data_IF_489655647673
#
_entry.id   IF_489655647673
#
_cell.length_a   1.000
_cell.length_b   1.000
_cell.length_c   1.000
_cell.angle_alpha   90.00
_cell.angle_beta   90.00
_cell.angle_gamma   90.00
#
_symmetry.space_group_name_H-M   'P 1'
#
loop_
_entity.id
_entity.type
_entity.pdbx_description
1 polymer ?
#
# COMPACT_ATOMS: atom_id res chain seq x y z
N UNK A 1 -8.07 -37.41 1.27
CA UNK A 1 -7.45 -36.47 1.14
C UNK A 1 -5.94 -36.32 0.77
N UNK A 2 -6.04 -36.34 -0.42
CA UNK A 2 -4.48 -36.60 -1.21
C UNK A 2 -2.90 -36.15 -0.59
N UNK A 3 -2.31 -36.76 -0.15
CA UNK A 3 -1.17 -35.96 0.67
C UNK A 3 0.06 -35.03 0.06
N UNK A 4 0.18 -35.48 -1.66
CA UNK A 4 0.45 -34.29 -2.25
C UNK A 4 0.32 -33.14 -2.44
N UNK A 5 -0.73 -32.53 -2.30
CA UNK A 5 -2.02 -31.38 -2.28
C UNK A 5 -1.15 -30.52 -0.77
N UNK A 6 -0.99 -31.51 0.46
CA UNK A 6 -0.56 -30.88 1.45
C UNK A 6 0.87 -29.95 1.15
N UNK A 7 1.43 -31.02 0.55
CA UNK A 7 3.26 -30.69 0.54
C UNK A 7 3.18 -29.44 -0.62
N UNK A 8 2.28 -29.62 -1.48
CA UNK A 8 2.55 -28.62 -2.24
C UNK A 8 2.03 -26.70 -1.75
N UNK A 9 0.94 -26.93 -0.74
CA UNK A 9 0.28 -26.11 -0.21
C UNK A 9 1.84 -25.41 1.30
N UNK A 10 2.29 -26.18 1.78
CA UNK A 10 3.51 -26.24 2.88
C UNK A 10 4.88 -25.21 1.74
N UNK A 11 5.14 -25.77 0.34
CA UNK A 11 6.09 -25.14 -0.15
C UNK A 11 5.78 -23.74 -0.61
N UNK A 12 4.57 -23.72 -0.71
CA UNK A 12 3.96 -22.23 -1.23
C UNK A 12 4.13 -20.99 -0.08
N UNK A 13 3.23 -21.57 1.13
CA UNK A 13 3.88 -20.89 2.31
C UNK A 13 5.50 -20.66 2.87
N UNK A 14 5.63 -21.57 3.02
CA UNK A 14 7.67 -21.45 3.42
C UNK A 14 8.28 -20.24 1.96
N UNK A 15 8.13 -20.79 0.74
CA UNK A 15 8.31 -19.54 -0.64
C UNK A 15 8.05 -18.34 -0.07
N UNK A 16 6.61 -17.98 0.35
CA UNK A 16 6.48 -16.70 0.47
C UNK A 16 7.10 -15.88 1.70
N UNK A 17 7.17 -16.70 2.74
CA UNK A 17 7.53 -16.29 3.85
C UNK A 17 9.44 -15.82 3.96
N UNK A 18 10.28 -16.74 2.83
CA UNK A 18 11.34 -16.35 2.14
C UNK A 18 11.25 -15.03 1.27
N UNK A 19 10.57 -15.16 0.58
CA UNK A 19 10.39 -13.94 -0.43
C UNK A 19 10.21 -12.24 0.27
N UNK A 20 9.52 -12.34 1.10
CA UNK A 20 9.40 -11.41 2.69
C UNK A 20 9.97 -11.23 2.98
N UNK A 21 11.16 -12.21 3.58
CA UNK A 21 12.33 -11.90 4.47
C UNK A 21 13.35 -11.40 3.59
N UNK A 22 13.43 -11.67 2.48
CA UNK A 22 14.63 -11.14 1.19
C UNK A 22 14.32 -9.87 0.65
N UNK A 23 13.09 -8.93 0.74
CA UNK A 23 12.75 -7.85 0.22
C UNK A 23 13.11 -6.93 1.36
N UNK A 24 12.84 -7.58 2.65
CA UNK A 24 13.04 -6.83 3.65
C UNK A 24 14.50 -7.13 4.12
N UNK A 25 15.03 -7.59 3.32
CA UNK A 25 16.82 -7.89 3.79
C UNK A 25 17.69 -6.31 2.81
N UNK A 26 16.98 -6.49 1.53
CA UNK A 26 17.31 -5.73 0.30
C UNK A 26 16.67 -4.47 0.63
N UNK A 27 15.90 -3.91 1.17
CA UNK A 27 15.57 -2.78 1.72
C UNK A 27 16.22 -1.57 3.09
N UNK A 28 16.39 -3.17 4.23
CA UNK A 28 17.10 -2.40 4.99
C UNK A 28 19.04 -2.49 4.66
N UNK A 29 19.81 -3.26 3.30
CA UNK A 29 20.68 -2.69 3.33
C UNK A 29 20.63 -1.90 2.39
N UNK A 30 19.96 -1.22 2.01
CA UNK A 30 20.17 -0.29 1.09
C UNK A 30 19.95 1.27 2.04
N UNK A 31 19.52 0.98 3.01
CA UNK A 31 19.43 2.57 4.36
C UNK A 31 20.30 2.74 4.58
N UNK A 32 21.82 1.48 4.68
CA UNK A 32 22.85 1.66 5.14
C UNK A 32 23.62 3.03 4.61
N UNK A 33 23.33 3.29 3.42
CA UNK A 33 24.27 4.23 2.19
C UNK A 33 24.12 5.97 2.42
N UNK A 34 23.72 6.66 3.57
CA UNK A 34 23.54 7.92 3.73
C UNK A 34 24.89 8.21 4.04
N UNK A 35 25.70 9.20 3.21
CA UNK A 35 26.97 9.62 3.49
C UNK A 35 27.31 9.97 5.01
N UNK A 36 28.31 9.99 5.47
CA UNK A 36 28.57 10.64 7.16
C UNK A 36 28.91 12.21 6.81
N UNK A 37 28.24 12.49 7.52
CA UNK A 37 28.83 14.21 7.50
C UNK A 37 30.15 14.38 8.85
N UNK A 38 31.07 14.70 8.62
CA UNK A 38 32.21 14.92 9.38
C UNK A 38 32.39 16.03 10.55
N UNK A 39 31.17 16.27 11.43
CA UNK A 39 31.68 17.32 12.44
C UNK A 39 30.70 17.15 13.60
N UNK A 40 31.93 17.13 14.45
CA UNK A 40 31.55 17.67 16.10
C UNK A 40 32.03 16.78 17.30
N UNK A 41 33.46 16.66 17.55
CA UNK A 41 33.77 16.39 18.59
C UNK A 41 33.32 17.41 19.88
N UNK A 42 32.67 17.25 21.03
CA UNK A 42 33.36 17.51 22.46
C UNK A 42 32.58 17.32 23.51
N UNK A 43 33.89 16.56 24.03
CA UNK A 43 33.82 15.83 25.40
C UNK A 43 33.61 17.22 26.76
N UNK A 44 32.70 17.06 27.87
CA UNK A 44 33.37 17.30 29.04
C UNK A 44 32.30 17.03 30.04
N UNK A 45 32.59 15.71 30.88
CA UNK A 45 33.05 15.74 32.12
C UNK A 45 31.67 15.83 33.62
N UNK A 46 31.26 14.89 34.20
CA UNK A 46 30.70 14.30 35.07
C UNK A 46 30.91 15.79 35.59
N UNK A 47 29.76 16.04 37.28
CA UNK A 47 29.63 15.63 37.84
C UNK A 47 28.46 15.47 38.89
N UNK A 48 28.39 14.85 40.00
CA UNK A 48 27.89 14.07 41.21
C UNK A 48 26.15 14.99 41.60
N UNK A 49 25.10 14.08 42.08
CA UNK A 49 25.00 13.97 43.39
C UNK A 49 23.67 15.18 43.37
N UNK A 50 22.21 14.70 43.90
CA UNK A 50 21.72 15.53 44.57
C UNK A 50 20.25 14.98 44.52
N UNK A 51 19.13 13.70 44.97
CA UNK A 51 18.43 13.54 46.21
C UNK A 51 16.87 14.20 46.02
N UNK A 52 16.12 13.36 45.11
CA UNK A 52 14.78 13.12 45.57
C UNK A 52 13.62 14.14 45.24
N UNK A 53 12.94 14.14 44.65
CA UNK A 53 11.45 14.11 44.83
C UNK A 53 10.26 13.66 43.67
N UNK A 54 9.30 12.90 43.82
CA UNK A 54 8.69 12.28 42.65
C UNK A 54 8.11 12.76 42.37
N UNK A 55 8.03 12.78 40.71
CA UNK A 55 6.68 13.63 40.23
C UNK A 55 5.82 12.79 39.26
N UNK A 56 5.18 12.31 39.47
CA UNK A 56 4.31 11.16 38.07
C UNK A 56 4.52 12.11 36.55
N UNK A 57 4.48 10.80 36.05
CA UNK A 57 5.16 11.07 34.65
C UNK A 57 3.14 11.98 34.35
N UNK A 58 3.98 13.19 33.31
CA UNK A 58 2.41 14.14 33.72
C UNK A 58 2.51 13.90 31.86
N UNK A 59 1.04 14.02 31.52
CA UNK A 59 0.58 13.61 30.40
C UNK A 59 0.65 14.08 28.83
N UNK A 60 1.69 15.02 29.14
CA UNK A 60 1.89 15.99 28.11
C UNK A 60 3.40 15.20 27.24
N UNK A 61 3.94 14.22 27.74
CA UNK A 61 4.78 13.48 27.28
C UNK A 61 4.41 12.52 26.12
N UNK A 62 3.03 11.68 26.45
CA UNK A 62 2.45 10.54 25.52
C UNK A 62 1.77 11.56 24.07
N UNK A 63 1.15 13.09 24.32
CA UNK A 63 0.58 13.60 23.19
C UNK A 63 1.91 14.44 22.63
N UNK A 64 3.18 14.58 22.97
CA UNK A 64 4.23 14.80 21.88
C UNK A 64 4.42 13.33 21.24
N UNK A 65 4.83 12.42 21.76
CA UNK A 65 5.09 10.97 20.88
C UNK A 65 3.99 10.87 20.00
N UNK A 66 2.57 10.78 20.16
CA UNK A 66 1.34 10.61 19.51
C UNK A 66 1.63 12.11 18.16
N UNK A 67 2.01 12.85 18.32
CA UNK A 67 2.08 14.04 17.40
C UNK A 67 3.02 13.48 16.57
N UNK A 68 4.13 13.02 16.64
CA UNK A 68 5.60 12.72 16.14
C UNK A 68 5.27 11.74 15.03
N UNK A 69 4.51 10.92 15.74
CA UNK A 69 4.25 9.90 15.16
C UNK A 69 3.05 10.17 13.91
N UNK A 70 1.99 10.54 14.12
CA UNK A 70 1.34 10.87 13.41
C UNK A 70 1.65 11.82 11.97
N UNK A 71 2.90 12.69 12.57
CA UNK A 71 3.55 13.72 11.01
C UNK A 71 4.39 12.80 10.23
N UNK A 72 5.47 11.95 11.29
CA UNK A 72 6.18 11.09 10.49
C UNK A 72 5.70 10.23 9.25
N UNK A 73 4.13 9.16 10.24
CA UNK A 73 3.83 8.67 9.49
C UNK A 73 2.66 9.48 8.26
N UNK A 74 2.30 10.69 7.97
CA UNK A 74 1.29 11.48 6.82
C UNK A 74 2.82 11.61 5.78
N UNK A 75 4.40 12.23 6.57
CA UNK A 75 5.22 11.93 5.42
C UNK A 75 5.66 11.21 4.70
N UNK A 76 5.55 9.55 5.45
CA UNK A 76 5.94 8.26 4.61
C UNK A 76 4.80 8.36 3.63
N UNK A 77 3.58 8.98 3.84
CA UNK A 77 1.85 8.21 2.83
C UNK A 77 2.40 9.45 2.04
N UNK A 78 3.00 10.07 2.27
CA UNK A 78 2.94 11.54 0.95
C UNK A 78 4.05 10.78 -0.02
N UNK A 79 5.21 10.33 0.17
CA UNK A 79 6.19 9.94 -0.22
C UNK A 79 5.43 8.61 -1.05
N UNK A 80 5.07 7.60 -0.47
CA UNK A 80 4.43 6.42 -0.83
C UNK A 80 3.50 6.82 -2.39
N UNK A 81 2.27 7.48 -1.99
CA UNK A 81 1.42 8.39 -2.93
C UNK A 81 1.55 8.38 -4.27
N UNK A 82 3.00 9.75 -4.00
CA UNK A 82 4.36 10.03 -5.26
C UNK A 82 4.98 9.32 -5.95
N UNK A 83 5.61 8.31 -5.26
CA UNK A 83 5.76 7.26 -5.88
C UNK A 83 4.91 6.09 -6.93
N UNK A 84 4.09 5.73 -6.41
CA UNK A 84 2.79 5.37 -6.76
C UNK A 84 2.07 6.21 -8.11
N UNK A 85 1.96 7.02 -7.92
CA UNK A 85 1.42 7.73 -9.28
C UNK A 85 2.51 8.37 -10.15
N UNK A 86 3.89 7.89 -9.89
CA UNK A 86 4.95 8.02 -10.74
C UNK A 86 5.13 7.09 -11.64
N UNK A 87 4.96 5.58 -10.85
CA UNK A 87 4.92 4.46 -11.32
C UNK A 87 4.06 4.00 -11.87
N UNK A 88 2.91 4.30 -12.12
CA UNK A 88 1.31 4.16 -12.22
C UNK A 88 1.51 4.82 -13.99
N UNK A 89 2.69 5.23 -14.58
CA UNK A 89 2.42 5.91 -16.12
C UNK A 89 2.90 4.50 -16.61
N UNK A 90 1.69 3.94 -17.21
CA UNK A 90 1.73 3.25 -18.52
C UNK A 90 2.20 3.79 -19.90
N UNK A 91 3.32 2.65 -20.15
CA UNK A 91 3.27 2.70 -21.70
C UNK A 91 2.80 1.68 -22.60
N UNK A 92 1.77 2.27 -23.47
CA UNK A 92 0.75 1.26 -24.19
C UNK A 92 1.44 -0.44 -24.92
N UNK A 93 0.83 -1.00 -24.24
CA UNK A 93 1.14 -2.59 -24.99
C UNK A 93 0.68 -2.97 -26.11
N UNK A 94 -0.57 -2.65 -26.63
CA UNK A 94 -1.42 -2.60 -27.76
C UNK A 94 -2.59 -3.61 -26.98
N UNK A 95 -2.89 -3.81 -25.88
CA UNK A 95 -3.64 -4.58 -25.11
C UNK A 95 -4.33 -3.91 -23.89
N UNK A 96 -5.06 -3.56 -24.20
CA UNK A 96 -5.73 -3.23 -22.67
C UNK A 96 -5.85 -3.84 -21.24
N UNK A 97 -6.31 -5.00 -21.32
CA UNK A 97 -6.28 -5.84 -20.02
C UNK A 97 -4.61 -5.95 -19.76
N UNK A 98 -3.41 -6.25 -20.52
CA UNK A 98 -1.99 -5.71 -19.60
C UNK A 98 -1.68 -4.55 -19.79
N UNK A 99 -1.77 -3.51 -20.28
CA UNK A 99 -2.30 -2.17 -19.50
C UNK A 99 -2.55 -1.81 -18.77
N UNK A 100 -4.05 -2.38 -17.86
CA UNK A 100 -4.73 -2.56 -16.55
C UNK A 100 -3.80 -3.14 -15.49
N UNK A 101 -3.31 -4.15 -15.52
CA UNK A 101 -2.78 -5.20 -15.06
C UNK A 101 -1.26 -4.32 -14.54
N UNK A 102 -0.78 -4.04 -15.65
CA UNK A 102 0.51 -3.01 -15.02
C UNK A 102 0.40 -1.69 -14.41
N UNK A 103 -0.82 -1.42 -14.60
CA UNK A 103 -0.58 -0.18 -13.64
C UNK A 103 -1.35 -0.33 -12.06
N UNK A 104 -2.21 -1.77 -12.30
CA UNK A 104 -2.43 -1.88 -11.03
C UNK A 104 -1.31 -2.58 -10.13
N UNK A 105 -0.36 -3.28 -10.51
CA UNK A 105 0.90 -3.77 -9.68
C UNK A 105 1.17 -2.27 -8.77
N UNK A 106 1.60 -1.29 -9.47
CA UNK A 106 1.97 -0.65 -9.00
C UNK A 106 1.04 0.18 -7.63
N UNK A 107 0.16 0.11 -8.07
CA UNK A 107 -1.19 0.46 -6.93
C UNK A 107 -0.95 -0.35 -5.65
N UNK A 108 -1.35 -1.77 -6.23
CA UNK A 108 -1.18 -2.60 -4.92
C UNK A 108 0.18 -2.73 -4.02
N UNK A 109 1.49 -2.58 -4.99
CA UNK A 109 2.28 -2.31 -3.89
C UNK A 109 2.29 -0.79 -2.90
N UNK A 110 1.97 -0.11 -3.44
CA UNK A 110 1.44 1.21 -2.51
C UNK A 110 0.46 0.60 -1.76
N UNK A 111 -0.18 0.23 -1.57
CA UNK A 111 -1.49 -0.27 -0.94
C UNK A 111 -0.66 -1.22 0.04
N UNK A 112 0.04 -2.55 -0.17
CA UNK A 112 1.10 -2.63 0.87
C UNK A 112 2.32 -2.01 1.67
N UNK A 113 2.81 -1.05 1.04
CA UNK A 113 3.18 0.05 1.73
C UNK A 113 2.78 0.75 2.53
N UNK A 114 1.77 1.29 2.48
CA UNK A 114 1.13 2.06 3.10
C UNK A 114 0.77 0.85 4.53
N UNK A 115 -0.14 0.14 3.66
CA UNK A 115 -0.55 -0.66 5.65
C UNK A 115 1.00 -1.42 6.04
N UNK A 116 2.21 -2.15 5.33
CA UNK A 116 3.50 -1.55 6.78
C UNK A 116 3.70 -0.80 6.99
N UNK A 117 3.33 0.79 6.99
CA UNK A 117 3.92 2.13 7.64
C UNK A 117 2.57 2.19 8.78
N UNK A 118 1.48 2.11 8.61
CA UNK A 118 0.57 1.76 9.40
C UNK A 118 1.18 1.11 10.74
N UNK A 119 1.58 -0.37 10.37
CA UNK A 119 1.71 -1.37 11.47
C UNK A 119 2.95 -0.56 12.50
N UNK A 120 3.92 0.06 11.52
CA UNK A 120 5.43 0.68 11.88
C UNK A 120 4.98 1.79 12.51
N UNK A 121 4.04 2.80 12.49
CA UNK A 121 3.74 3.76 13.38
C UNK A 121 2.71 3.84 14.57
N UNK A 122 2.35 2.56 14.52
CA UNK A 122 1.40 2.29 16.20
C UNK A 122 -0.23 2.59 15.92
N UNK A 123 -0.55 2.55 15.05
CA UNK A 123 -2.27 2.48 15.46
C UNK A 123 -2.58 2.01 16.11
N UNK A 124 -3.69 1.92 17.09
CA UNK A 124 -4.33 1.53 18.28
C UNK A 124 -5.33 0.58 17.90
N UNK A 125 -6.17 0.67 16.66
CA UNK A 125 -7.48 0.37 16.31
C UNK A 125 -6.87 -1.17 15.91
N UNK A 126 -7.26 -2.70 17.29
CA UNK A 126 -7.06 -3.35 16.81
C UNK A 126 -8.06 -4.00 14.79
N UNK A 127 -8.86 -3.22 14.50
CA UNK A 127 -9.83 -4.17 13.05
C UNK A 127 -8.80 -3.46 12.11
N UNK A 128 -7.86 -2.49 12.40
CA UNK A 128 -7.10 -1.46 11.59
C UNK A 128 -5.80 -2.41 11.31
N UNK A 129 -5.47 -2.97 12.58
CA UNK A 129 -4.48 -3.46 12.38
C UNK A 129 -4.29 -4.93 11.64
N UNK A 130 -6.11 -5.65 12.03
CA UNK A 130 -6.30 -6.89 10.99
C UNK A 130 -6.27 -6.27 9.74
N UNK A 131 -7.23 -5.61 9.22
CA UNK A 131 -7.28 -4.79 8.00
C UNK A 131 -5.98 -5.09 7.23
N UNK A 132 -5.19 -3.88 7.58
CA UNK A 132 -3.44 -3.96 7.13
C UNK A 132 -2.92 -5.57 7.14
N UNK A 133 -2.92 -6.10 7.46
CA UNK A 133 -2.45 -7.78 7.65
C UNK A 133 -2.97 -8.29 6.45
N UNK A 134 -4.21 -8.08 6.56
CA UNK A 134 -5.29 -8.94 5.62
C UNK A 134 -5.06 -8.07 3.97
N UNK A 135 -5.06 -6.94 3.74
CA UNK A 135 -4.55 -6.23 2.59
C UNK A 135 -2.92 -6.50 2.11
N UNK A 136 -2.26 -6.73 3.09
CA UNK A 136 -1.06 -6.82 2.63
C UNK A 136 -0.43 -8.84 1.95
N UNK A 137 -1.46 -9.49 2.83
CA UNK A 137 -1.46 -10.81 2.26
C UNK A 137 -2.39 -10.68 0.57
N UNK A 138 -4.16 -10.04 0.87
CA UNK A 138 -4.80 -10.78 -0.29
C UNK A 138 -3.93 -10.16 -1.78
N UNK A 139 -3.07 -8.47 -1.56
CA UNK A 139 -2.62 -7.84 -2.44
C UNK A 139 -1.25 -8.74 -3.02
N UNK A 140 -0.67 -9.51 -2.28
CA UNK A 140 0.75 -9.70 -2.75
C UNK A 140 -0.05 -10.99 -3.40
N UNK A 141 -1.00 -11.79 -3.17
CA UNK A 141 -1.55 -12.53 -3.53
C UNK A 141 -1.71 -12.27 -5.60
N UNK A 142 -2.86 -10.87 -5.63
CA UNK A 142 -3.82 -10.15 -6.60
C UNK A 142 -1.71 -9.97 -7.42
N UNK A 143 -1.02 -9.78 -7.26
CA UNK A 143 0.48 -9.16 -7.76
C UNK A 143 1.05 -10.45 -8.47
N UNK A 144 1.16 -11.34 -7.60
CA UNK A 144 1.40 -12.75 -8.34
C UNK A 144 0.87 -13.17 -9.71
N UNK A 145 -0.83 -13.21 -9.27
CA UNK A 145 -1.53 -13.19 -10.48
C UNK A 145 -1.90 -12.33 -11.16
N UNK A 146 -1.97 -11.58 -11.18
CA UNK A 146 -1.26 -10.17 -12.51
C UNK A 146 -0.23 -10.26 -13.61
N UNK A 147 0.98 -10.43 -12.66
CA UNK A 147 2.27 -10.86 -13.13
C UNK A 147 2.60 -12.22 -14.28
N UNK A 148 0.99 -13.18 -13.23
CA UNK A 148 1.28 -14.54 -14.50
C UNK A 148 0.29 -14.11 -15.77
N UNK A 149 -1.01 -13.22 -15.56
CA UNK A 149 -1.47 -12.86 -16.94
C UNK A 149 -0.74 -11.92 -17.86
N UNK A 150 0.09 -11.32 -17.32
CA UNK A 150 0.68 -10.74 -18.19
C UNK A 150 1.62 -11.48 -19.19
N UNK A 151 2.48 -12.32 -18.39
CA UNK A 151 3.26 -13.10 -19.21
C UNK A 151 2.16 -13.73 -19.97
N UNK A 152 0.73 -14.02 -19.46
CA UNK A 152 0.28 -15.63 -20.50
C UNK A 152 -0.22 -14.63 -21.75
N UNK A 153 -0.85 -13.65 -21.85
CA UNK A 153 -1.39 -12.30 -22.15
C UNK A 153 -0.50 -11.87 -23.08
N UNK A 154 0.84 -11.66 -23.05
CA UNK A 154 2.02 -11.25 -23.76
C UNK A 154 2.91 -12.64 -24.60
N UNK A 155 2.44 -13.82 -24.14
CA UNK A 155 3.17 -15.17 -24.63
C UNK A 155 1.80 -15.45 -25.95
N UNK A 156 0.29 -14.96 -25.69
CA UNK A 156 -0.35 -15.07 -26.93
C UNK A 156 -0.49 -14.84 -27.72
N UNK A 157 0.46 -13.49 -27.70
CA UNK A 157 0.58 -12.07 -28.96
C UNK A 157 -0.96 -11.35 -29.26
N UNK A 158 -1.96 -11.80 -28.73
CA UNK A 158 -3.17 -10.94 -29.07
C UNK A 158 -3.19 -9.50 -28.61
N UNK A 159 -3.23 -8.86 -29.38
CA UNK A 159 -3.47 -7.16 -29.43
C UNK A 159 -4.74 -6.55 -29.98
N UNK A 160 -5.44 -5.54 -29.82
CA UNK A 160 -6.87 -5.02 -29.79
C UNK A 160 -6.29 -3.27 -29.24
N UNK A 161 -5.79 -2.72 -30.37
CA UNK A 161 -5.39 -1.33 -30.38
C UNK A 161 -6.37 -0.37 -30.04
N UNK A 162 -7.61 -0.86 -30.20
CA UNK A 162 -9.09 0.11 -30.47
C UNK A 162 -9.42 0.14 -28.68
N UNK A 163 -9.81 -0.98 -28.67
CA UNK A 163 -9.77 -1.37 -26.91
C UNK A 163 -8.86 -0.87 -25.96
N UNK A 164 -7.38 -0.78 -25.93
CA UNK A 164 -6.56 -0.15 -25.58
C UNK A 164 -6.86 1.18 -25.24
N UNK A 165 -6.53 1.65 -26.65
CA UNK A 165 -6.76 3.40 -27.08
C UNK A 165 -8.13 3.99 -25.94
N UNK A 166 -9.26 3.05 -26.23
CA UNK A 166 -10.60 3.25 -25.18
C UNK A 166 -10.20 3.03 -23.53
N UNK A 167 -9.84 2.08 -23.24
CA UNK A 167 -9.03 1.93 -21.92
C UNK A 167 -8.25 2.65 -21.11
N UNK A 168 -7.17 3.53 -22.25
CA UNK A 168 -5.94 4.50 -21.70
C UNK A 168 -6.91 5.88 -22.02
N UNK A 169 -7.83 6.54 -22.45
CA UNK A 169 -8.59 7.56 -22.64
C UNK A 169 -8.93 7.48 -21.13
N UNK A 170 -10.24 5.83 -20.77
CA UNK A 170 -10.58 6.53 -19.54
C UNK A 170 -9.78 6.02 -18.10
N UNK A 171 -8.39 5.67 -18.34
CA UNK A 171 -7.67 5.95 -17.39
C UNK A 171 -7.15 6.97 -16.85
N UNK A 172 -6.41 7.52 -18.16
CA UNK A 172 -6.14 9.14 -18.24
C UNK A 172 -7.10 9.81 -17.42
N UNK A 173 -8.60 10.44 -17.47
CA UNK A 173 -9.38 10.77 -16.56
C UNK A 173 -9.48 10.33 -16.11
N UNK A 174 -9.71 9.27 -15.41
CA UNK A 174 -9.45 8.61 -14.05
C UNK A 174 -8.66 9.05 -12.94
N UNK A 175 -7.56 8.79 -13.41
CA UNK A 175 -5.84 9.91 -12.97
C UNK A 175 -6.21 10.86 -12.77
N UNK A 176 -6.83 11.67 -14.05
CA UNK A 176 -6.60 13.11 -13.72
C UNK A 176 -7.89 13.34 -12.73
N UNK A 177 -8.52 12.71 -12.51
CA UNK A 177 -9.55 13.30 -11.09
C UNK A 177 -9.12 12.95 -10.02
N UNK A 178 -8.44 11.86 -9.90
CA UNK A 178 -7.94 11.08 -8.53
C UNK A 178 -6.35 12.19 -8.15
N UNK A 179 -5.78 12.78 -9.03
CA UNK A 179 -4.74 13.45 -9.02
C UNK A 179 -4.99 14.92 -8.25
N UNK A 180 -6.09 15.42 -8.21
CA UNK A 180 -6.72 16.36 -7.47
C UNK A 180 -7.43 16.13 -6.24
N UNK A 181 -7.62 15.06 -5.49
CA UNK A 181 -7.99 14.50 -4.38
C UNK A 181 -6.77 14.46 -3.46
N UNK A 182 -5.53 14.41 -4.04
CA UNK A 182 -4.71 13.84 -3.10
C UNK A 182 -3.56 14.92 -2.58
N UNK A 183 -3.59 16.35 -2.93
CA UNK A 183 -3.63 18.03 -2.50
C UNK A 183 -4.30 18.43 -0.79
N UNK A 184 -4.80 17.54 -0.76
CA UNK A 184 -5.40 18.21 0.72
C UNK A 184 -4.58 17.92 1.87
N UNK A 185 -4.12 18.58 2.72
CA UNK A 185 -3.61 18.53 3.81
C UNK A 185 -4.93 17.65 4.71
N UNK A 186 -4.20 16.02 5.23
CA UNK A 186 -5.36 15.35 5.91
C UNK A 186 -5.58 15.93 7.44
N UNK A 187 -6.61 16.15 7.72
CA UNK A 187 -7.38 16.53 9.12
C UNK A 187 -6.95 15.51 9.92
N UNK A 188 -6.76 14.04 10.14
CA UNK A 188 -7.02 13.04 11.15
C UNK A 188 -6.10 13.14 12.58
N UNK A 189 -6.29 13.22 13.60
CA UNK A 189 -6.08 13.62 14.63
C UNK A 189 -5.04 12.35 15.10
N UNK A 190 -5.33 11.49 14.30
CA UNK A 190 -4.10 10.04 14.66
C UNK A 190 -4.03 9.06 13.39
N UNK A 191 -3.10 8.20 14.27
CA UNK A 191 -2.60 7.75 12.50
C UNK A 191 -3.44 6.46 12.28
N UNK A 192 -4.35 6.28 12.98
CA UNK A 192 -5.52 5.13 12.55
C UNK A 192 -6.43 5.88 11.59
N UNK A 193 -7.04 7.01 11.91
CA UNK A 193 -7.58 7.89 11.14
C UNK A 193 -6.99 8.36 9.70
N UNK A 194 -5.56 8.55 9.73
CA UNK A 194 -4.96 8.88 8.44
C UNK A 194 -4.86 7.61 8.07
N UNK A 195 -4.56 6.83 8.45
CA UNK A 195 -4.59 5.30 7.60
C UNK A 195 -6.17 4.53 7.14
N UNK A 196 -6.80 4.99 7.69
CA UNK A 196 -8.10 4.48 7.59
C UNK A 196 -8.89 5.50 6.34
N UNK A 197 -8.67 6.98 6.64
CA UNK A 197 -8.58 7.53 5.12
C UNK A 197 -8.12 7.88 3.89
N UNK A 198 -6.90 7.81 3.91
CA UNK A 198 -5.66 7.18 2.84
C UNK A 198 -5.91 6.52 1.96
N UNK A 199 -6.19 5.10 3.00
CA UNK A 199 -6.49 3.63 2.58
C UNK A 199 -7.98 3.72 1.83
N UNK A 200 -8.69 4.60 1.92
CA UNK A 200 -10.34 4.51 1.51
C UNK A 200 -9.72 4.97 0.21
N UNK A 201 -9.57 6.10 0.17
CA UNK A 201 -9.17 6.95 -1.41
C UNK A 201 -8.46 6.22 -2.07
N UNK A 202 -7.33 5.62 -1.40
CA UNK A 202 -6.78 4.43 -2.21
C UNK A 202 -7.41 3.39 -2.87
N UNK A 203 -8.39 2.51 -2.15
CA UNK A 203 -8.95 1.71 -2.63
C UNK A 203 -10.23 2.04 -3.54
N UNK A 204 -10.81 3.39 -3.38
CA UNK A 204 -11.63 3.71 -4.34
C UNK A 204 -10.74 4.06 -5.79
N UNK A 205 -9.93 4.45 -5.93
CA UNK A 205 -8.94 4.38 -7.21
C UNK A 205 -9.09 2.85 -8.00
N UNK A 206 -8.76 1.81 -7.08
CA UNK A 206 -8.30 0.35 -7.77
C UNK A 206 -9.75 0.02 -8.29
N UNK A 207 -11.01 0.22 -7.22
CA UNK A 207 -12.43 0.08 -7.58
C UNK A 207 -12.51 0.65 -9.08
N UNK A 208 -12.18 2.18 -9.28
CA UNK A 208 -12.46 2.96 -10.32
C UNK A 208 -11.53 2.35 -11.55
N UNK A 209 -10.54 1.69 -11.35
CA UNK A 209 -9.73 1.14 -12.49
C UNK A 209 -10.08 0.09 -13.31
N UNK A 210 -10.43 -0.91 -11.56
CA UNK A 210 -11.24 -2.29 -12.30
C UNK A 210 -12.57 -2.27 -12.66
N UNK A 211 -13.45 -1.34 -12.48
CA UNK A 211 -14.86 -0.99 -13.30
C UNK A 211 -14.42 -0.57 -14.86
N UNK A 212 -13.24 0.65 -14.67
CA UNK A 212 -12.86 1.11 -16.21
C UNK A 212 -12.65 -0.36 -17.30
N UNK A 213 -11.57 -1.41 -16.52
CA UNK A 213 -11.51 -2.69 -17.90
C UNK A 213 -12.25 -3.09 -18.21
N UNK A 214 -13.26 -3.52 -17.16
CA UNK A 214 -14.58 -4.50 -17.64
C UNK A 214 -15.68 -3.99 -18.96
N UNK A 215 -14.65 -3.10 -19.30
CA UNK A 215 -15.65 -2.57 -21.13
C UNK A 215 -14.61 -2.51 -22.07
N UNK A 216 -12.79 -2.74 -21.80
CA UNK A 216 -12.42 -3.00 -22.81
C UNK A 216 -11.42 -4.19 -22.58
N UNK A 217 -12.16 -5.27 -22.06
CA UNK A 217 -11.83 -6.91 -21.84
C UNK A 217 -12.16 -7.81 -22.53
N UNK A 218 -11.33 -8.87 -23.22
CA UNK A 218 -12.48 -9.97 -23.50
C UNK A 218 -11.53 -11.21 -22.74
N UNK A 219 -10.83 -10.48 -22.11
CA UNK A 219 -10.12 -12.04 -21.26
C UNK A 219 -10.38 -12.34 -20.05
N UNK A 220 -11.25 -13.64 -20.15
CA UNK A 220 -11.87 -13.63 -18.58
C UNK A 220 -11.20 -13.66 -17.40
N UNK A 221 -10.50 -13.98 -17.21
CA UNK A 221 -9.53 -14.00 -16.35
C UNK A 221 -9.12 -12.73 -15.70
N UNK A 222 -8.89 -11.80 -16.25
CA UNK A 222 -9.06 -10.26 -16.11
C UNK A 222 -10.17 -10.34 -15.92
N UNK A 223 -11.28 -10.40 -16.27
CA UNK A 223 -12.70 -9.95 -16.20
C UNK A 223 -12.75 -10.58 -14.68
N UNK A 224 -12.63 -11.48 -14.35
CA UNK A 224 -13.29 -12.23 -12.83
C UNK A 224 -12.06 -11.54 -11.87
N UNK A 225 -10.59 -11.19 -12.14
CA UNK A 225 -9.70 -10.58 -10.98
C UNK A 225 -10.19 -8.95 -10.89
N UNK A 226 -10.75 -8.35 -12.34
CA UNK A 226 -11.28 -7.08 -11.63
C UNK A 226 -12.63 -7.09 -10.82
N UNK A 227 -13.23 -8.04 -10.72
CA UNK A 227 -14.76 -8.11 -10.29
C UNK A 227 -14.67 -8.49 -8.83
N UNK A 228 -13.53 -9.55 -9.06
CA UNK A 228 -12.79 -9.77 -7.31
C UNK A 228 -12.44 -8.81 -6.77
N UNK A 229 -11.16 -7.49 -7.29
CA UNK A 229 -10.60 -6.44 -6.58
C UNK A 229 -11.78 -5.41 -6.56
N UNK A 230 -12.84 -5.72 -7.22
CA UNK A 230 -14.13 -4.76 -7.11
C UNK A 230 -14.73 -4.70 -5.76
N UNK A 231 -14.77 -6.29 -5.56
CA UNK A 231 -16.08 -6.88 -4.49
C UNK A 231 -15.09 -6.71 -2.93
N UNK A 232 -13.53 -7.05 -3.20
CA UNK A 232 -12.84 -7.41 -2.28
C UNK A 232 -12.79 -5.50 -1.51
N UNK A 233 -12.26 -5.13 -2.20
CA UNK A 233 -12.29 -3.39 -1.88
C UNK A 233 -13.34 -2.57 -1.60
N UNK A 234 -14.63 -2.51 -2.17
CA UNK A 234 -15.85 -2.09 -2.08
C UNK A 234 -15.82 -2.64 -0.33
N UNK A 235 -15.53 -3.58 -0.08
CA UNK A 235 -15.98 -4.26 1.27
C UNK A 235 -15.39 -3.72 2.13
N UNK A 236 -13.72 -3.62 1.95
CA UNK A 236 -12.98 -2.92 2.65
C UNK A 236 -12.93 -1.17 2.83
N UNK A 237 -13.51 -0.52 2.29
CA UNK A 237 -13.86 0.75 2.09
C UNK A 237 -15.38 1.04 2.72
N UNK A 238 -16.22 0.37 2.73
CA UNK A 238 -16.81 0.37 4.22
C UNK A 238 -17.03 -0.17 5.25
N UNK A 239 -15.58 -1.17 5.99
CA UNK A 239 -15.41 -1.68 6.90
C UNK A 239 -14.56 -0.34 7.48
N UNK A 240 -13.87 0.46 6.73
CA UNK A 240 -12.70 1.47 6.52
C UNK A 240 -14.12 2.85 7.12
N UNK A 241 -14.99 3.42 6.51
CA UNK A 241 -15.93 3.83 6.88
C UNK A 241 -16.80 4.33 8.12
N UNK A 242 -17.01 2.50 8.12
CA UNK A 242 -17.69 2.31 9.60
C UNK A 242 -16.90 2.98 10.91
N UNK A 243 -15.29 2.86 10.74
CA UNK A 243 -14.52 2.79 11.86
C UNK A 243 -14.25 4.35 12.19
N UNK A 244 -14.28 4.92 10.97
CA UNK A 244 -14.28 6.45 11.07
C UNK A 244 -15.34 7.70 11.38
N UNK A 245 -16.70 6.70 10.85
CA UNK A 245 -17.74 7.11 11.93
C UNK A 245 -17.53 6.82 13.49
N UNK A 246 -17.54 5.77 13.98
CA UNK A 246 -17.55 5.12 15.56
C UNK A 246 -16.38 6.41 16.07
N UNK A 247 -15.44 6.68 15.81
CA UNK A 247 -14.29 7.77 16.23
C UNK A 247 -14.78 9.05 16.06
N UNK A 248 -15.74 9.41 15.74
CA UNK A 248 -16.08 10.87 15.49
C UNK A 248 -17.09 11.55 17.04
#
# INVERSE_FOLDING_TARGET
MNKQKQYWTVGIILGIILIVLIIFWVRAANRNNTPQDPHAGHSIEETSAGQTTGTTPSSSAAGAQDSDALTSYLKEQDQIMTDMMDAMTVEPTGNASVDFLKGMIPHHESAIDMSLSYLKYGGENEELKQLAKDIIEAQTGEIDQMNQLIKEIGESGVKDEAKEEGYLAAYDEMMSSHAHMHHGTSTAKNVDEAFAEGMLMHHQMAVDMSKAILDYTDDEEVTKLAETIIAAQEKEIKQMDEILKQAK
#
